data_IF_153315863652
#
_entry.id   IF_153315863652
#
_cell.length_a   1.000
_cell.length_b   1.000
_cell.length_c   1.000
_cell.angle_alpha   90.00
_cell.angle_beta   90.00
_cell.angle_gamma   90.00
#
_symmetry.space_group_name_H-M   'P 1'
#
loop_
_entity.id
_entity.type
_entity.pdbx_description
1 polymer ?
#
# COMPACT_ATOMS: atom_id res chain seq x y z
N UNK A 1 -31.85 -13.40 17.29
CA UNK A 1 -31.83 -12.24 16.57
C UNK A 1 -30.34 -12.37 16.14
N UNK A 2 -30.03 -13.49 15.34
CA UNK A 2 -28.54 -13.75 14.48
C UNK A 2 -28.91 -13.27 12.94
N UNK A 3 -28.10 -12.20 12.89
CA UNK A 3 -28.62 -11.49 11.37
C UNK A 3 -26.97 -12.60 11.00
N UNK A 4 -27.17 -13.48 10.86
CA UNK A 4 -26.03 -14.17 9.91
C UNK A 4 -24.52 -13.81 9.55
N UNK A 5 -23.22 -14.33 10.02
CA UNK A 5 -22.24 -14.12 9.54
C UNK A 5 -22.32 -13.91 8.05
N UNK A 6 -22.73 -13.07 7.17
CA UNK A 6 -23.18 -13.23 5.36
C UNK A 6 -22.14 -12.44 4.97
N UNK A 7 -21.16 -13.05 4.19
CA UNK A 7 -20.09 -12.94 3.26
C UNK A 7 -20.52 -11.80 2.45
N UNK A 8 -19.84 -10.34 2.98
CA UNK A 8 -20.24 -9.14 2.29
C UNK A 8 -18.98 -8.82 1.72
N UNK A 9 -19.02 -8.66 -0.06
CA UNK A 9 -18.14 -7.73 -0.79
C UNK A 9 -18.03 -6.29 -1.24
N UNK A 10 -17.37 -5.92 -0.70
CA UNK A 10 -17.13 -4.72 -0.99
C UNK A 10 -16.42 -4.20 -2.16
N UNK A 11 -16.31 -3.31 -3.10
CA UNK A 11 -16.05 -2.93 -3.81
C UNK A 11 -15.61 -1.49 -4.26
N UNK A 12 -15.14 -1.01 -5.05
CA UNK A 12 -14.89 0.54 -5.65
C UNK A 12 -15.78 1.28 -5.90
N UNK A 13 -16.51 2.26 -5.34
CA UNK A 13 -17.72 2.90 -5.93
C UNK A 13 -17.81 3.34 -7.02
N UNK A 14 -19.19 3.96 -7.66
CA UNK A 14 -19.30 4.83 -8.96
C UNK A 14 -18.00 5.50 -9.20
N UNK A 15 -17.89 6.41 -7.99
CA UNK A 15 -17.71 8.28 -7.93
C UNK A 15 -15.80 7.46 -7.36
N UNK A 16 -15.56 6.62 -6.73
CA UNK A 16 -14.02 6.23 -6.44
C UNK A 16 -13.30 5.63 -7.77
N UNK A 17 -14.32 4.63 -8.92
CA UNK A 17 -13.33 4.44 -10.60
C UNK A 17 -13.76 5.67 -11.31
N UNK A 18 -14.60 6.92 -11.12
CA UNK A 18 -14.38 7.67 -11.54
C UNK A 18 -13.30 8.43 -11.78
N UNK A 19 -12.78 8.94 -10.33
CA UNK A 19 -11.13 9.03 -9.94
C UNK A 19 -10.49 8.47 -10.63
N UNK A 20 -10.54 7.23 -10.11
CA UNK A 20 -9.11 6.40 -10.04
C UNK A 20 -9.03 6.26 -12.20
N UNK A 21 -10.31 6.57 -13.39
CA UNK A 21 -10.07 7.01 -14.37
C UNK A 21 -9.38 8.16 -14.88
N UNK A 22 -9.66 9.21 -13.92
CA UNK A 22 -9.12 10.63 -13.99
C UNK A 22 -7.56 10.44 -13.70
N UNK A 23 -7.08 9.78 -12.61
CA UNK A 23 -5.80 9.32 -11.89
C UNK A 23 -4.81 8.58 -13.37
N UNK A 24 -5.79 7.53 -13.80
CA UNK A 24 -4.95 6.67 -14.67
C UNK A 24 -4.55 7.24 -15.91
N UNK A 25 -6.23 7.83 -16.49
CA UNK A 25 -5.47 9.05 -17.64
C UNK A 25 -4.63 10.20 -17.68
N UNK A 26 -4.47 10.85 -16.16
CA UNK A 26 -3.59 11.99 -16.03
C UNK A 26 -2.07 11.51 -16.02
N UNK A 27 -2.04 10.11 -15.37
CA UNK A 27 -0.95 9.68 -14.89
C UNK A 27 0.04 9.53 -16.40
N UNK A 28 -1.09 8.22 -17.35
CA UNK A 28 -0.85 7.54 -19.06
C UNK A 28 0.05 9.21 -19.73
N UNK A 29 -0.82 10.42 -19.74
CA UNK A 29 -0.44 11.61 -20.20
C UNK A 29 1.06 11.73 -19.77
N UNK A 30 1.34 11.95 -18.34
CA UNK A 30 2.62 12.31 -17.57
C UNK A 30 3.55 11.38 -18.55
N UNK A 31 3.62 9.65 -18.37
CA UNK A 31 3.85 8.98 -19.12
C UNK A 31 4.43 9.14 -20.65
N UNK A 32 3.49 9.22 -21.20
CA UNK A 32 3.72 9.71 -22.50
C UNK A 32 4.55 10.60 -22.95
N UNK A 33 4.52 11.77 -22.44
CA UNK A 33 5.02 13.29 -22.06
C UNK A 33 6.29 13.20 -21.72
N UNK A 34 6.45 12.16 -20.63
CA UNK A 34 8.17 11.93 -20.07
C UNK A 34 8.75 10.87 -21.19
N UNK A 35 8.56 10.11 -21.97
CA UNK A 35 8.96 9.36 -22.84
C UNK A 35 8.97 10.40 -24.15
N UNK A 36 8.12 10.88 -24.17
CA UNK A 36 8.21 11.97 -25.77
C UNK A 36 9.69 12.88 -25.37
N UNK A 37 9.60 13.27 -24.19
CA UNK A 37 10.50 14.55 -23.61
C UNK A 37 11.95 13.67 -23.83
N UNK A 38 12.09 12.53 -23.07
CA UNK A 38 13.37 11.94 -22.79
C UNK A 38 13.70 11.21 -24.35
N UNK A 39 12.83 10.92 -25.00
CA UNK A 39 13.35 10.54 -26.43
C UNK A 39 14.01 12.01 -27.42
N UNK A 40 13.24 12.73 -27.07
CA UNK A 40 13.73 14.23 -27.74
C UNK A 40 15.24 14.53 -27.33
N UNK A 41 15.17 14.48 -25.98
CA UNK A 41 16.61 15.25 -24.90
C UNK A 41 17.83 14.81 -25.23
N UNK A 42 17.18 13.16 -25.33
CA UNK A 42 18.82 12.12 -25.67
C UNK A 42 19.02 11.44 -26.76
N UNK A 43 18.03 11.61 -27.70
CA UNK A 43 18.36 11.55 -28.86
C UNK A 43 18.31 10.04 -29.23
N UNK A 44 17.65 9.34 -28.58
CA UNK A 44 18.08 7.90 -28.64
C UNK A 44 17.21 7.48 -29.83
N UNK A 45 17.92 6.36 -30.58
CA UNK A 45 17.18 5.80 -31.72
C UNK A 45 16.19 4.53 -31.46
N UNK A 46 14.97 4.54 -31.62
CA UNK A 46 13.95 4.04 -31.04
C UNK A 46 13.93 2.57 -32.62
N UNK A 47 14.91 2.92 -33.61
CA UNK A 47 15.17 1.23 -34.32
C UNK A 47 15.93 0.26 -33.81
N UNK A 48 15.65 -0.69 -33.65
CA UNK A 48 16.35 -1.53 -33.05
C UNK A 48 18.20 -1.57 -33.53
N UNK A 49 18.19 -1.46 -35.07
CA UNK A 49 20.22 -0.68 -34.62
C UNK A 49 20.28 0.10 -34.12
N UNK A 50 19.81 1.25 -34.23
CA UNK A 50 20.73 2.51 -33.45
C UNK A 50 20.43 2.40 -31.97
N UNK A 51 18.97 1.77 -31.52
CA UNK A 51 19.24 1.65 -29.80
C UNK A 51 20.12 1.19 -29.18
N UNK A 52 21.29 0.19 -29.53
CA UNK A 52 22.24 -0.39 -28.30
C UNK A 52 23.35 0.87 -28.60
N UNK A 53 23.67 1.50 -29.99
CA UNK A 53 24.71 2.74 -30.38
C UNK A 53 24.22 3.68 -29.20
N UNK A 54 22.76 4.30 -29.16
CA UNK A 54 22.60 5.54 -28.77
C UNK A 54 22.57 5.54 -27.18
N UNK A 55 22.50 4.08 -26.60
CA UNK A 55 22.30 3.67 -25.00
C UNK A 55 24.05 3.43 -24.77
N UNK A 56 25.01 2.98 -25.47
CA UNK A 56 26.75 3.37 -25.12
C UNK A 56 26.74 4.81 -25.12
N UNK A 57 26.42 5.33 -26.46
CA UNK A 57 26.60 7.36 -26.74
C UNK A 57 26.26 7.70 -25.16
N UNK A 58 24.83 7.42 -24.90
CA UNK A 58 24.48 8.14 -23.80
C UNK A 58 24.90 7.99 -22.48
N UNK A 59 25.63 6.77 -22.18
CA UNK A 59 26.55 5.92 -21.04
C UNK A 59 28.20 6.88 -21.14
N UNK A 60 28.67 6.80 -22.35
CA UNK A 60 29.62 7.77 -22.72
C UNK A 60 29.68 8.95 -22.08
N UNK A 61 28.63 9.85 -22.80
CA UNK A 61 28.26 11.38 -22.18
C UNK A 61 27.99 11.52 -20.79
N UNK A 62 27.24 10.30 -19.86
CA UNK A 62 26.91 10.38 -18.45
C UNK A 62 28.41 10.46 -17.83
N UNK A 63 29.12 9.38 -18.15
CA UNK A 63 30.31 8.69 -17.75
C UNK A 63 31.47 10.05 -17.48
N UNK A 64 31.20 10.90 -18.87
CA UNK A 64 32.29 11.99 -18.94
C UNK A 64 33.18 11.43 -19.78
N UNK A 65 33.52 10.45 -20.57
CA UNK A 65 33.97 9.66 -21.61
C UNK A 65 33.84 10.09 -23.02
N UNK A 66 32.71 10.76 -23.35
CA UNK A 66 32.24 11.03 -24.77
C UNK A 66 32.14 12.37 -24.92
N UNK A 67 32.12 13.38 -23.92
CA UNK A 67 31.88 15.04 -23.90
C UNK A 67 31.07 15.13 -22.69
N UNK A 68 30.93 16.31 -21.88
CA UNK A 68 30.63 16.97 -21.32
C UNK A 68 28.49 17.71 -21.56
N UNK A 69 27.53 16.51 -21.01
CA UNK A 69 26.32 17.42 -20.93
C UNK A 69 26.30 18.57 -19.89
N UNK A 70 25.73 19.44 -20.65
CA UNK A 70 25.70 20.53 -19.71
C UNK A 70 24.49 20.60 -19.00
N UNK A 71 24.97 21.08 -17.67
CA UNK A 71 23.74 20.93 -16.87
C UNK A 71 22.44 20.82 -17.24
N UNK A 72 22.18 21.87 -17.75
CA UNK A 72 20.44 22.46 -18.12
C UNK A 72 20.34 20.76 -18.94
N UNK A 73 21.03 20.13 -19.86
CA UNK A 73 20.45 18.98 -20.43
C UNK A 73 20.38 17.83 -19.49
N UNK A 74 21.48 17.87 -18.62
CA UNK A 74 20.94 16.39 -17.17
C UNK A 74 20.06 16.45 -16.78
N UNK A 75 19.43 17.77 -15.71
CA UNK A 75 18.39 18.04 -15.06
C UNK A 75 17.03 17.15 -15.42
N UNK A 76 16.73 17.85 -16.27
CA UNK A 76 15.64 17.58 -17.31
C UNK A 76 15.63 16.13 -17.49
N UNK A 77 17.05 15.50 -17.58
CA UNK A 77 16.40 13.88 -18.45
C UNK A 77 16.34 13.06 -17.54
N UNK A 78 17.20 13.70 -16.11
CA UNK A 78 17.04 12.78 -14.29
C UNK A 78 15.62 12.31 -14.48
N UNK A 79 15.16 13.77 -14.38
CA UNK A 79 13.46 14.39 -14.08
C UNK A 79 13.09 13.00 -14.81
N UNK A 80 12.73 13.07 -16.16
CA UNK A 80 11.85 12.51 -16.92
C UNK A 80 12.37 10.96 -17.23
N UNK A 81 13.41 10.79 -16.75
CA UNK A 81 13.84 8.84 -16.31
C UNK A 81 13.21 8.47 -14.85
N UNK A 82 13.23 9.33 -14.17
CA UNK A 82 12.57 8.64 -12.73
C UNK A 82 11.28 8.66 -12.72
N UNK A 83 9.79 9.58 -14.03
CA UNK A 83 8.88 10.06 -14.12
C UNK A 83 8.96 8.66 -15.03
N UNK A 84 9.45 8.20 -16.18
CA UNK A 84 9.43 7.24 -16.91
C UNK A 84 9.42 5.92 -16.07
N UNK A 85 10.65 5.54 -14.65
CA UNK A 85 9.89 4.61 -13.69
C UNK A 85 9.13 4.44 -12.96
N UNK A 86 8.52 5.88 -12.05
CA UNK A 86 7.72 5.82 -11.17
C UNK A 86 6.79 5.59 -12.04
N UNK A 87 6.10 6.47 -12.81
CA UNK A 87 4.78 6.56 -13.59
C UNK A 87 4.14 5.13 -13.74
N UNK A 88 4.92 3.78 -13.99
CA UNK A 88 4.45 2.65 -14.51
C UNK A 88 3.98 2.20 -13.45
N UNK A 89 4.70 2.25 -11.94
CA UNK A 89 4.56 1.79 -10.82
C UNK A 89 3.24 2.12 -10.24
N UNK A 90 2.69 3.71 -10.14
CA UNK A 90 1.57 4.48 -9.68
C UNK A 90 0.57 3.82 -10.86
N UNK A 91 0.67 3.95 -12.18
CA UNK A 91 -0.57 3.32 -13.41
C UNK A 91 -0.65 1.74 -12.82
N UNK A 92 0.12 0.85 -12.24
CA UNK A 92 -0.02 -0.53 -11.58
C UNK A 92 -1.01 0.03 -10.14
N UNK A 93 -0.69 1.06 -8.95
CA UNK A 93 -1.24 0.78 -7.93
C UNK A 93 -2.67 1.48 -8.25
N UNK A 94 -3.04 2.53 -9.46
CA UNK A 94 -4.46 2.39 -9.57
C UNK A 94 -5.36 1.46 -10.45
N UNK A 95 -4.60 0.94 -10.73
CA UNK A 95 -4.82 -0.51 -11.68
C UNK A 95 -5.46 -1.86 -10.79
N UNK A 96 -4.92 -1.46 -9.66
CA UNK A 96 -4.91 -2.51 -8.35
C UNK A 96 -5.92 -1.94 -7.77
N UNK A 97 -5.92 -0.89 -7.97
CA UNK A 97 -7.13 -0.24 -6.82
C UNK A 97 -8.12 -0.71 -7.81
N UNK A 98 -8.43 -0.08 -8.97
CA UNK A 98 -9.71 -0.10 -9.66
C UNK A 98 -10.39 -1.69 -9.37
N UNK A 99 -9.46 -2.55 -9.60
CA UNK A 99 -10.00 -4.09 -9.49
C UNK A 99 -10.20 -4.48 -8.04
N UNK A 100 -9.71 -3.82 -6.87
CA UNK A 100 -9.93 -4.24 -5.72
C UNK A 100 -11.51 -4.50 -5.02
N UNK A 101 -11.50 -5.59 -4.36
CA UNK A 101 -12.55 -6.45 -4.00
C UNK A 101 -12.25 -6.81 -2.69
N UNK A 102 -12.95 -6.61 -1.47
CA UNK A 102 -12.53 -7.35 -0.03
C UNK A 102 -14.13 -8.27 0.15
N UNK A 103 -13.62 -9.33 0.58
CA UNK A 103 -14.68 -10.32 1.04
C UNK A 103 -14.44 -10.52 2.72
N UNK A 104 -15.25 -9.43 3.34
CA UNK A 104 -15.27 -10.02 4.58
C UNK A 104 -16.12 -11.29 5.06
N UNK A 105 -15.75 -12.14 5.45
CA UNK A 105 -16.30 -13.47 6.24
C UNK A 105 -16.22 -13.75 7.65
N UNK A 106 -16.93 -14.87 8.13
CA UNK A 106 -16.58 -14.95 9.35
C UNK A 106 -15.21 -15.68 9.50
N UNK A 107 -14.57 -16.19 9.11
CA UNK A 107 -13.05 -16.76 9.28
C UNK A 107 -12.04 -15.99 8.93
N UNK A 108 -12.44 -14.75 8.22
CA UNK A 108 -11.50 -14.04 7.73
C UNK A 108 -11.49 -12.78 6.55
N UNK A 109 -10.91 -12.22 6.21
CA UNK A 109 -10.89 -11.31 4.88
C UNK A 109 -10.35 -11.56 3.75
N UNK A 110 -10.99 -11.72 2.69
CA UNK A 110 -9.80 -12.23 1.40
C UNK A 110 -10.32 -11.03 0.48
N UNK A 111 -9.25 -10.18 -0.18
CA UNK A 111 -8.31 -9.26 -0.85
C UNK A 111 -7.92 -9.87 -2.32
N UNK A 112 -9.11 -9.71 -3.14
CA UNK A 112 -8.76 -9.91 -4.48
C UNK A 112 -8.37 -8.79 -5.29
N UNK A 113 -7.42 -8.55 -6.01
CA UNK A 113 -7.31 -7.50 -7.20
C UNK A 113 -6.20 -7.89 -8.46
N UNK A 114 -6.29 -7.57 -9.55
CA UNK A 114 -5.52 -7.96 -10.48
C UNK A 114 -4.75 -9.38 -10.39
N UNK A 115 -5.38 -10.21 -10.58
CA UNK A 115 -5.09 -11.63 -10.24
C UNK A 115 -4.46 -12.28 -9.33
N UNK A 116 -4.51 -11.00 -8.04
CA UNK A 116 -3.79 -11.47 -6.83
C UNK A 116 -5.19 -11.76 -6.07
N UNK A 117 -5.36 -13.10 -5.68
CA UNK A 117 -6.12 -13.28 -4.16
C UNK A 117 -5.20 -13.92 -3.15
N UNK A 118 -5.76 -13.00 -1.87
CA UNK A 118 -5.27 -13.63 -0.72
C UNK A 118 -5.89 -13.72 0.77
N UNK A 119 -5.96 -14.65 1.29
CA UNK A 119 -6.97 -14.75 2.77
C UNK A 119 -6.34 -14.54 3.65
N UNK A 120 -6.47 -13.13 4.64
CA UNK A 120 -6.36 -13.06 5.71
C UNK A 120 -6.95 -13.57 6.68
N UNK A 121 -6.80 -14.58 7.87
CA UNK A 121 -7.84 -14.80 9.10
C UNK A 121 -7.99 -13.70 10.18
N UNK A 122 -8.73 -13.47 10.66
CA UNK A 122 -8.91 -12.64 11.94
C UNK A 122 -8.09 -12.98 12.68
N UNK A 123 -7.06 -14.07 13.28
CA UNK A 123 -6.46 -14.24 14.64
C UNK A 123 -4.79 -13.97 13.76
N UNK A 124 -5.03 -13.33 12.69
CA UNK A 124 -3.40 -13.28 12.43
C UNK A 124 -3.64 -11.47 11.84
N UNK A 125 -4.83 -11.00 12.23
CA UNK A 125 -4.92 -9.42 12.23
C UNK A 125 -4.17 -8.75 13.41
N UNK A 126 -3.22 -7.88 13.59
CA UNK A 126 -2.68 -7.04 14.67
C UNK A 126 -3.43 -5.82 14.62
N UNK A 127 -3.75 -5.18 14.01
CA UNK A 127 -4.20 -3.64 13.93
C UNK A 127 -4.77 -3.27 13.11
N UNK A 128 -6.16 -2.56 12.72
CA UNK A 128 -6.47 -1.13 11.98
C UNK A 128 -5.46 -0.23 12.29
N UNK A 129 -5.30 0.58 11.05
CA UNK A 129 -4.42 2.06 11.25
C UNK A 129 -4.83 2.89 10.14
N UNK A 130 -5.12 3.93 10.57
CA UNK A 130 -4.92 5.31 9.00
C UNK A 130 -3.19 5.41 8.67
N UNK A 131 -3.15 5.44 7.29
CA UNK A 131 -1.92 5.34 6.90
C UNK A 131 -1.09 6.90 6.66
N UNK A 132 -1.51 7.52 6.99
CA UNK A 132 -1.68 8.95 7.21
C UNK A 132 -2.69 10.01 8.19
N UNK A 133 -2.09 10.07 9.17
CA UNK A 133 -3.51 10.80 10.43
C UNK A 133 -3.77 12.27 10.05
N UNK A 134 -2.68 12.76 8.93
CA UNK A 134 -2.59 14.73 8.83
C UNK A 134 -3.55 14.26 7.45
N UNK A 135 -3.74 13.07 6.49
CA UNK A 135 -4.55 13.52 5.36
C UNK A 135 -5.54 13.44 5.18
N UNK A 136 -6.51 15.05 5.61
CA UNK A 136 -7.84 14.89 5.45
C UNK A 136 -8.36 14.79 4.14
N UNK A 137 -7.91 14.96 3.14
CA UNK A 137 -9.02 14.60 1.34
C UNK A 137 -9.01 13.01 1.56
N UNK A 138 -8.13 12.38 1.58
CA UNK A 138 -8.41 10.75 1.51
C UNK A 138 -7.80 9.58 2.09
N UNK A 139 -9.10 9.49 3.12
CA UNK A 139 -8.52 8.57 4.73
C UNK A 139 -8.48 6.91 3.86
N UNK A 140 -6.84 6.46 3.62
CA UNK A 140 -6.52 5.20 3.73
C UNK A 140 -6.52 4.89 4.81
N UNK A 141 -6.93 3.48 5.26
CA UNK A 141 -6.28 2.78 6.55
C UNK A 141 -5.63 1.48 5.95
N UNK A 142 -5.23 1.01 6.91
CA UNK A 142 -4.22 -0.23 6.19
C UNK A 142 -4.63 -1.00 7.53
N UNK A 143 -4.60 -2.67 7.16
CA UNK A 143 -4.53 -3.62 8.20
C UNK A 143 -3.43 -4.15 8.11
N UNK A 144 -2.91 -4.48 9.50
CA UNK A 144 -1.03 -4.65 9.60
C UNK A 144 -1.61 -6.43 10.21
N UNK A 145 -1.09 -7.24 9.39
CA UNK A 145 -0.51 -8.67 9.76
C UNK A 145 0.13 -8.97 10.28
N UNK A 146 0.37 -10.25 11.37
CA UNK A 146 1.41 -10.87 11.66
C UNK A 146 2.79 -11.36 11.03
N UNK A 147 1.90 -12.15 10.02
CA UNK A 147 2.69 -13.13 8.71
C UNK A 147 2.79 -12.32 7.03
N UNK A 148 3.68 -12.75 6.80
CA UNK A 148 3.55 -11.95 5.18
C UNK A 148 2.70 -13.23 4.52
N UNK A 149 1.52 -13.08 3.40
CA UNK A 149 0.80 -13.64 2.80
C UNK A 149 1.44 -13.53 1.36
N UNK A 150 2.11 -12.84 1.18
CA UNK A 150 2.57 -12.79 -0.46
C UNK A 150 3.23 -13.71 -0.69
N UNK A 151 3.79 -14.76 -0.33
CA UNK A 151 4.22 -16.18 -0.92
C UNK A 151 2.99 -17.08 -1.64
N UNK A 152 1.55 -16.35 -1.31
CA UNK A 152 0.55 -17.28 -1.83
C UNK A 152 0.32 -16.67 -3.65
N UNK A 153 0.97 -15.18 -3.79
CA UNK A 153 0.54 -14.81 -5.15
C UNK A 153 1.97 -15.94 -6.22
N UNK A 154 1.09 -16.16 -6.92
CA UNK A 154 2.23 -17.45 -7.96
C UNK A 154 2.91 -16.35 -8.83
N UNK A 155 2.40 -14.90 -9.04
CA UNK A 155 3.40 -14.65 -10.05
C UNK A 155 4.18 -13.44 -9.26
N UNK A 156 5.11 -13.89 -9.72
CA UNK A 156 6.81 -12.87 -9.10
C UNK A 156 6.69 -11.91 -9.69
N UNK A 157 5.99 -11.18 -10.42
CA UNK A 157 6.05 -9.91 -10.85
C UNK A 157 4.60 -9.40 -10.15
N UNK A 158 3.72 -9.83 -9.82
CA UNK A 158 2.66 -8.97 -9.05
C UNK A 158 2.45 -8.95 -7.55
N UNK A 159 3.77 -10.24 -7.35
CA UNK A 159 4.23 -10.18 -6.02
C UNK A 159 4.98 -9.17 -5.47
N UNK A 160 6.10 -8.81 -6.24
CA UNK A 160 6.52 -7.38 -6.22
C UNK A 160 6.12 -6.31 -6.06
N UNK A 161 5.58 -6.16 -7.27
CA UNK A 161 4.46 -4.73 -7.25
C UNK A 161 4.02 -4.32 -6.25
N UNK A 162 2.90 -5.67 -5.85
CA UNK A 162 2.19 -5.27 -5.12
C UNK A 162 3.09 -5.08 -3.39
N UNK A 163 3.79 -6.12 -2.93
CA UNK A 163 5.43 -5.87 -1.97
C UNK A 163 5.76 -4.23 -2.02
N UNK A 164 6.06 -3.65 -3.27
CA UNK A 164 6.84 -2.45 -3.46
C UNK A 164 5.62 -1.54 -2.77
N UNK A 165 4.35 -1.68 -3.05
CA UNK A 165 3.85 -0.54 -3.10
C UNK A 165 2.90 -0.35 -1.72
N UNK A 166 2.76 -1.89 -0.91
CA UNK A 166 2.07 -1.49 0.42
C UNK A 166 2.88 -2.61 1.49
N UNK A 167 4.65 -2.99 0.91
CA UNK A 167 4.84 -3.68 2.02
C UNK A 167 4.70 -5.43 1.96
N UNK A 168 4.87 -5.58 2.81
CA UNK A 168 4.82 -7.83 3.17
C UNK A 168 3.99 -7.83 4.04
N UNK A 169 3.71 -7.20 4.62
CA UNK A 169 2.57 -7.51 5.93
C UNK A 169 1.25 -6.30 6.21
N UNK A 170 0.96 -5.32 4.92
CA UNK A 170 -0.32 -5.08 5.28
C UNK A 170 -0.81 -4.64 3.99
N UNK A 171 -1.88 -4.48 4.11
CA UNK A 171 -3.07 -4.48 3.15
C UNK A 171 -4.12 -2.93 3.30
N UNK A 172 -3.92 -2.31 2.10
CA UNK A 172 -4.51 -1.04 2.50
C UNK A 172 -6.15 -1.17 2.28
N UNK A 173 -6.73 -0.53 2.80
CA UNK A 173 -8.34 -0.14 2.52
C UNK A 173 -8.55 1.16 1.85
N UNK A 174 -9.22 1.37 0.47
CA UNK A 174 -8.78 2.43 -0.43
C UNK A 174 -10.18 3.12 0.32
N UNK A 175 -10.38 4.52 -0.03
CA UNK A 175 -10.89 5.54 0.54
C UNK A 175 -12.42 5.03 -0.41
N UNK A 176 -12.35 5.43 -1.53
CA UNK A 176 -12.93 4.96 -2.83
C UNK A 176 -13.99 4.05 -2.24
N UNK A 177 -13.82 2.88 -1.16
CA UNK A 177 -15.17 1.54 -1.34
C UNK A 177 -16.23 2.36 -1.15
N UNK A 178 -17.15 1.37 -1.73
CA UNK A 178 -19.03 1.38 -1.36
C UNK A 178 -18.87 0.66 -0.06
N UNK A 179 -19.56 1.51 0.91
CA UNK A 179 -19.94 0.65 2.36
C UNK A 179 -18.27 0.49 3.18
N UNK A 180 -17.24 1.63 2.87
CA UNK A 180 -16.10 2.00 3.40
C UNK A 180 -16.30 1.87 5.22
N UNK A 181 -17.22 3.03 5.36
CA UNK A 181 -17.40 2.69 6.66
C UNK A 181 -17.84 1.45 7.59
N UNK A 182 -18.92 0.55 6.90
CA UNK A 182 -19.18 -0.36 7.34
C UNK A 182 -18.29 -1.50 7.74
N UNK A 183 -17.17 -1.68 6.30
CA UNK A 183 -16.37 -2.29 6.14
C UNK A 183 -15.51 -2.33 7.28
N UNK A 184 -15.06 -0.94 7.57
CA UNK A 184 -14.16 -0.80 9.10
C UNK A 184 -14.88 -1.38 10.13
N UNK A 185 -15.84 -0.75 10.34
CA UNK A 185 -16.61 -1.07 11.52
C UNK A 185 -17.06 -2.80 11.77
N UNK A 186 -16.66 -3.67 10.77
CA UNK A 186 -17.16 -4.88 10.41
C UNK A 186 -15.71 -5.33 11.30
N UNK A 187 -14.79 -4.81 10.49
CA UNK A 187 -12.98 -5.28 11.01
C UNK A 187 -12.74 -5.10 12.64
N UNK A 188 -13.67 -3.58 12.85
CA UNK A 188 -13.18 -3.33 14.39
C UNK A 188 -14.06 -4.00 15.26
N UNK A 189 -15.07 -4.62 14.76
CA UNK A 189 -15.58 -5.34 15.70
C UNK A 189 -15.15 -7.18 15.89
N UNK A 190 -14.60 -7.39 14.75
CA UNK A 190 -14.12 -8.76 14.76
C UNK A 190 -11.95 -8.92 15.81
N UNK A 191 -11.61 -7.15 15.71
CA UNK A 191 -10.89 -7.13 16.49
C UNK A 191 -11.09 -7.07 17.59
N UNK A 192 -12.39 -6.60 18.13
CA UNK A 192 -12.87 -6.02 19.58
C UNK A 192 -13.14 -7.35 19.88
N UNK A 193 -13.63 -8.60 19.33
CA UNK A 193 -14.15 -9.98 20.19
C UNK A 193 -12.89 -10.75 20.41
N UNK A 194 -11.91 -10.74 18.91
CA UNK A 194 -10.49 -11.05 19.37
C UNK A 194 -9.57 -11.16 20.56
N UNK A 195 -10.03 -10.13 20.75
CA UNK A 195 -8.78 -9.24 22.20
C UNK A 195 -9.69 -9.71 23.42
N UNK A 196 -8.95 -10.75 24.19
CA UNK A 196 -9.60 -10.92 25.08
C UNK A 196 -9.14 -9.83 26.06
N UNK A 197 -10.27 -9.93 26.70
CA UNK A 197 -10.83 -8.95 28.26
C UNK A 197 -9.77 -8.96 29.04
N UNK A 198 -8.04 -8.58 29.04
CA UNK A 198 -7.96 -8.24 29.98
C UNK A 198 -7.84 -7.00 30.57
N UNK A 199 -8.20 -6.52 32.46
CA UNK A 199 -8.48 -5.60 33.09
C UNK A 199 -9.58 -4.75 33.41
N UNK A 200 -10.63 -5.72 34.00
CA UNK A 200 -11.49 -5.06 34.65
C UNK A 200 -11.21 -5.91 36.21
N UNK A 201 -10.68 -5.78 37.05
CA UNK A 201 -10.57 -5.98 38.51
C UNK A 201 -9.37 -6.09 39.17
N UNK A 202 -9.33 -4.77 39.79
CA UNK A 202 -8.40 -4.93 41.20
C UNK A 202 -9.19 -4.15 42.41
N UNK A 203 -10.68 -4.09 42.64
CA UNK A 203 -11.36 -3.56 43.75
C UNK A 203 -11.14 -4.57 44.23
N UNK A 204 -10.23 -4.34 45.14
CA UNK A 204 -9.94 -5.15 46.50
C UNK A 204 -9.52 -4.37 47.80
N UNK A 205 -10.99 -4.15 48.76
CA UNK A 205 -10.83 -3.57 49.84
C UNK A 205 -10.73 -3.75 51.01
N UNK A 206 -9.74 -3.14 51.88
CA UNK A 206 -9.39 -3.56 53.01
C UNK A 206 -9.21 -4.57 53.80
N UNK A 207 -8.19 -4.61 54.82
CA UNK A 207 -7.91 -4.96 56.06
C UNK A 207 -6.90 -3.93 56.56
N UNK A 208 -7.16 -3.31 57.79
CA UNK A 208 -6.35 -1.95 59.02
C UNK A 208 -5.65 -3.15 59.82
N UNK A 209 -4.21 -3.35 60.19
CA UNK A 209 -3.48 -3.29 61.21
C UNK A 209 -3.20 -4.65 61.93
N UNK A 210 -2.66 -4.82 63.04
CA UNK A 210 -1.73 -3.27 63.46
C UNK A 210 0.09 -3.71 63.70
N UNK A 211 0.36 -2.76 64.05
CA UNK A 211 1.73 -2.53 65.01
C UNK A 211 3.13 -3.53 65.02
N UNK A 212 4.32 -2.84 65.20
CA UNK A 212 5.30 -2.89 66.22
C UNK A 212 6.59 -3.83 65.49
N UNK A 213 7.43 -4.03 65.67
CA UNK A 213 8.76 -3.33 66.33
C UNK A 213 10.06 -3.05 65.98
N UNK A 214 10.42 -1.71 66.05
CA UNK A 214 11.69 -1.58 65.81
C UNK A 214 12.57 -3.01 66.35
N UNK A 215 13.90 -2.79 65.65
CA UNK A 215 15.51 -3.52 66.21
C UNK A 215 16.40 -2.74 64.99
N UNK A 216 16.83 -1.85 65.59
CA UNK A 216 18.13 -1.25 65.51
C UNK A 216 19.38 -2.36 65.11
N UNK A 217 20.43 -2.24 64.96
CA UNK A 217 21.47 -2.94 64.85
C UNK A 217 21.78 -4.01 64.03
N UNK A 218 23.50 -4.05 63.26
CA UNK A 218 24.55 -3.42 63.45
C UNK A 218 25.06 -2.55 62.15
#
# INVERSE_FOLDING_TARGET
>A
MAEQEQEKTYRLSRRGRRTAYLLLAGSLLIWLFALWTLKNTLKIGVRPQTFVPSLQALWGRLSGTAGSMTAEEIIPAVIMLALVLVVPLLIWNILEELRASYTVGPAGITFRSLGIELFYPWSEVVSLRPVDEEAEEEPLDELVFRNSRLSSIRNPLLRFLHAQAYGRRRLPLYGGLEGREELLERIRAHLAAGKPAEAGETAGEGTAGPSGVESETL
#
